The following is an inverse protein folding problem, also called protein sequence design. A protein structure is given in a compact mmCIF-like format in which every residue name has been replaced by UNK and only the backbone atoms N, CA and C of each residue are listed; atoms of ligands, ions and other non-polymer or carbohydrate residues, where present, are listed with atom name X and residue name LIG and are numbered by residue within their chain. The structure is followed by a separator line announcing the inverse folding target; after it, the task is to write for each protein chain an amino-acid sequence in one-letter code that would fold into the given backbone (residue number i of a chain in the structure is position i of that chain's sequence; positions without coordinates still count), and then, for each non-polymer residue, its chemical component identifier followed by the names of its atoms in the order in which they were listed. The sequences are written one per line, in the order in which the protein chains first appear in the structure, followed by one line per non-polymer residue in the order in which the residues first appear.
data_IF_342417099459
#
_entry.id   IF_342417099459
#
_cell.length_a   1.000
_cell.length_b   1.000
_cell.length_c   1.000
_cell.angle_alpha   90.00
_cell.angle_beta   90.00
_cell.angle_gamma   90.00
#
_symmetry.space_group_name_H-M   'P 1'
#
loop_
_entity.id
_entity.type
_entity.pdbx_description
1 polymer ?
#
# COMPACT_ATOMS: atom_id res chain seq x y z
N UNK A 1 -2.84 -11.68 -10.81
CA UNK A 1 -4.55 -10.99 -11.21
C UNK A 1 -4.16 -9.51 -10.63
N UNK A 2 -4.80 -8.73 -11.67
CA UNK A 2 -5.09 -7.25 -10.97
C UNK A 2 -5.91 -7.38 -9.70
N UNK A 3 -5.67 -6.83 -8.77
CA UNK A 3 -6.47 -6.53 -7.42
C UNK A 3 -6.31 -4.95 -6.68
N UNK A 4 -7.55 -4.99 -6.95
CA UNK A 4 -7.91 -3.02 -5.86
C UNK A 4 -7.04 -3.45 -4.42
N UNK A 5 -6.66 -2.18 -4.26
CA UNK A 5 -6.51 -2.14 -2.93
C UNK A 5 -7.19 -1.02 -2.50
N UNK A 6 -7.38 -1.17 -1.53
CA UNK A 6 -8.11 0.17 -0.49
C UNK A 6 -7.42 0.64 0.81
N UNK A 7 -6.82 1.55 0.68
CA UNK A 7 -6.48 1.96 2.07
C UNK A 7 -6.79 3.53 2.76
N UNK A 8 -8.04 3.43 3.56
CA UNK A 8 -9.05 4.74 4.09
C UNK A 8 -9.48 4.69 2.74
N UNK A 9 -8.55 6.71 2.13
CA UNK A 9 -9.72 6.88 0.99
C UNK A 9 -8.64 7.11 -0.57
N UNK A 10 -7.90 5.98 -0.23
CA UNK A 10 -7.05 5.79 -1.44
C UNK A 10 -7.30 4.42 -1.77
N UNK A 11 -7.54 4.48 -3.03
CA UNK A 11 -7.96 3.34 -3.89
C UNK A 11 -6.69 3.31 -5.64
N UNK A 12 -6.19 2.30 -4.79
CA UNK A 12 -5.10 1.94 -6.29
C UNK A 12 -5.13 0.30 -7.21
N UNK A 13 -5.15 -0.18 -8.62
CA UNK A 13 -5.07 -1.33 -8.57
C UNK A 13 -3.60 -1.56 -8.92
N UNK A 14 -3.94 -2.64 -8.29
CA UNK A 14 -2.13 -3.72 -8.31
C UNK A 14 -1.72 -5.07 -8.72
N UNK A 15 -0.71 -5.08 -9.72
CA UNK A 15 -0.66 -6.45 -10.08
C UNK A 15 -0.40 -7.95 -8.64
N UNK A 16 -1.38 -8.35 -8.52
CA UNK A 16 -0.54 -9.95 -7.50
C UNK A 16 -0.47 -10.38 -7.77
N UNK A 17 0.46 -11.43 -7.09
CA UNK A 17 0.91 -12.79 -7.25
C UNK A 17 0.27 -13.78 -6.33
N UNK A 18 -0.69 -14.75 -6.63
CA UNK A 18 -0.73 -15.71 -6.12
C UNK A 18 -0.41 -16.95 -5.66
N UNK A 19 0.18 -17.09 -3.92
CA UNK A 19 0.98 -18.21 -3.70
C UNK A 19 0.49 -18.72 -2.87
N UNK A 20 0.72 -19.52 -2.10
CA UNK A 20 0.16 -20.46 -0.91
C UNK A 20 1.72 -19.29 0.21
N UNK A 21 0.83 -18.74 0.96
CA UNK A 21 1.32 -17.84 2.23
C UNK A 21 1.38 -18.24 3.64
N UNK A 22 1.02 -19.03 3.53
CA UNK A 22 0.31 -20.16 5.27
C UNK A 22 -0.54 -19.06 5.68
N UNK A 23 -0.14 -18.73 7.24
CA UNK A 23 -0.82 -17.63 7.23
C UNK A 23 -1.27 -16.00 7.38
N UNK A 24 -0.65 -15.54 6.36
CA UNK A 24 -1.02 -14.32 5.79
C UNK A 24 -1.38 -14.56 4.78
N UNK A 25 -2.61 -13.18 4.91
CA UNK A 25 -3.55 -13.02 3.88
C UNK A 25 -3.56 -11.93 2.61
N UNK A 26 -2.00 -11.33 2.57
CA UNK A 26 -1.32 -10.62 1.46
C UNK A 26 -0.31 -10.11 2.08
N UNK A 27 1.00 -10.13 1.21
CA UNK A 27 2.09 -9.45 1.22
C UNK A 27 2.44 -8.24 0.52
N UNK A 28 2.49 -7.35 0.84
CA UNK A 28 3.06 -6.07 0.02
C UNK A 28 4.35 -5.84 0.00
N UNK A 29 4.80 -6.21 -1.10
CA UNK A 29 6.31 -6.55 -1.81
C UNK A 29 6.93 -5.44 -1.97
N UNK A 30 8.19 -5.24 -1.84
CA UNK A 30 9.56 -4.40 -2.05
C UNK A 30 9.09 -3.04 -2.99
N UNK A 31 8.54 -3.32 -4.45
CA UNK A 31 8.05 -2.40 -5.00
C UNK A 31 7.08 -1.36 -4.80
N UNK A 32 6.20 -2.05 -4.44
CA UNK A 32 5.10 -1.89 -3.42
C UNK A 32 5.36 -0.74 -2.34
N UNK A 33 6.27 -0.80 -1.45
CA UNK A 33 6.95 -0.28 -0.25
C UNK A 33 7.66 1.12 -1.23
N UNK A 34 8.63 0.66 -1.98
CA UNK A 34 9.33 1.84 -2.46
C UNK A 34 8.97 2.99 -3.60
N UNK A 35 7.73 2.53 -3.88
CA UNK A 35 6.72 3.56 -4.91
C UNK A 35 6.10 4.52 -3.64
N UNK A 36 5.90 3.82 -2.35
CA UNK A 36 5.24 5.03 -1.57
C UNK A 36 6.03 5.53 -0.21
N UNK A 37 7.38 4.89 0.04
CA UNK A 37 7.93 5.14 0.94
C UNK A 37 7.55 5.69 2.50
N UNK A 38 6.56 4.66 2.92
CA UNK A 38 6.15 4.92 4.32
C UNK A 38 7.11 5.07 5.40
N UNK A 39 6.57 5.84 6.70
CA UNK A 39 7.02 5.45 7.86
C UNK A 39 6.93 4.05 8.52
N UNK A 40 7.44 3.98 8.86
CA UNK A 40 7.23 2.41 9.69
C UNK A 40 7.82 2.56 10.81
N UNK A 41 6.61 2.57 11.93
CA UNK A 41 6.73 2.08 13.56
C UNK A 41 6.25 1.09 13.79
N UNK A 42 7.75 0.28 14.21
CA UNK A 42 7.76 -0.90 14.58
C UNK A 42 6.91 -1.40 15.95
N UNK A 43 7.18 -0.18 16.66
CA UNK A 43 6.46 -0.26 18.33
C UNK A 43 5.14 0.28 17.75
N UNK A 44 4.63 1.22 17.26
CA UNK A 44 3.51 1.18 16.96
C UNK A 44 2.55 -0.14 16.21
N UNK A 45 3.26 -0.71 15.58
CA UNK A 45 2.67 -1.60 14.65
C UNK A 45 2.06 -0.26 13.33
N UNK A 46 2.53 -0.04 12.73
CA UNK A 46 1.95 1.60 11.97
C UNK A 46 3.29 2.00 10.93
N UNK A 47 2.63 2.13 9.75
CA UNK A 47 2.85 2.85 8.32
C UNK A 47 2.14 3.99 8.53
N UNK A 48 3.09 5.36 7.87
CA UNK A 48 2.94 6.37 7.46
C UNK A 48 2.72 6.84 6.28
N UNK A 49 2.07 7.51 5.66
CA UNK A 49 2.03 7.74 4.08
C UNK A 49 2.42 9.42 3.87
N UNK A 50 3.66 9.79 4.06
CA UNK A 50 3.94 11.10 4.22
C UNK A 50 4.67 11.56 2.59
N UNK A 51 4.74 10.99 1.69
CA UNK A 51 5.51 11.32 0.96
C UNK A 51 4.97 12.44 -0.12
N UNK A 52 5.40 13.26 -0.95
CA UNK A 52 4.34 14.26 -1.82
C UNK A 52 3.69 13.37 -3.19
N UNK A 53 4.25 12.10 -3.43
CA UNK A 53 3.33 11.52 -4.26
C UNK A 53 2.07 10.61 -3.94
N UNK A 54 2.24 10.27 -2.51
CA UNK A 54 1.35 9.79 -2.04
C UNK A 54 0.36 10.87 -1.97
N UNK A 55 1.06 12.35 -1.12
CA UNK A 55 -0.35 13.31 -1.18
C UNK A 55 -1.10 13.97 -2.41
N UNK A 56 -0.50 13.63 -3.54
CA UNK A 56 -0.90 14.20 -4.95
C UNK A 56 -1.72 12.48 -5.31
N UNK A 57 -0.78 11.89 -5.85
CA UNK A 57 -1.04 10.44 -6.65
C UNK A 57 -1.85 9.85 -5.85
N UNK A 58 -2.10 9.26 -4.49
CA UNK A 58 -2.87 8.41 -3.48
C UNK A 58 -4.25 8.95 -2.81
N UNK A 59 -4.09 10.42 -2.93
CA UNK A 59 -5.43 10.97 -2.14
C UNK A 59 -5.75 12.09 -3.25
N UNK A 60 -5.43 11.81 -4.69
CA UNK A 60 -6.70 12.87 -5.58
C UNK A 60 -8.17 12.24 -6.04
N UNK A 61 -8.82 10.93 -5.76
CA UNK A 61 -9.39 10.87 -6.15
C UNK A 61 -10.83 11.68 -5.51
N UNK A 62 -10.50 12.36 -4.71
CA UNK A 62 -11.90 13.83 -4.33
C UNK A 62 -11.48 14.71 -4.78
N UNK A 63 -11.66 15.43 -6.08
CA UNK A 63 -12.18 16.62 -6.37
C UNK A 63 -13.30 16.63 -6.98
#
# INVERSE_FOLDING_TARGET
TMIEVKHREHLSYVVGYISDLGTFDVVLSMPWLEEHDPDVSWKKRSLTFNSEFCSIQCLEHFK
#
